data_IF_772066866203
#
_entry.id   IF_772066866203
#
_cell.length_a   1.000
_cell.length_b   1.000
_cell.length_c   1.000
_cell.angle_alpha   90.00
_cell.angle_beta   90.00
_cell.angle_gamma   90.00
#
_symmetry.space_group_name_H-M   'P 1'
#
loop_
_entity.id
_entity.type
_entity.pdbx_description
1 polymer ?
#
# COMPACT_ATOMS: atom_id res chain seq x y z
N UNK A 1 53.93 69.40 -10.86
CA UNK A 1 53.25 68.80 -12.30
C UNK A 1 54.14 67.60 -12.41
N UNK A 2 53.44 65.87 -12.65
CA UNK A 2 51.95 65.85 -12.26
C UNK A 2 51.99 64.33 -11.56
N UNK A 3 50.85 63.88 -10.52
CA UNK A 3 50.85 62.05 -10.23
C UNK A 3 49.72 61.70 -11.53
N UNK A 4 50.45 61.11 -11.86
CA UNK A 4 49.68 59.68 -13.18
C UNK A 4 49.26 59.04 -11.95
N UNK A 5 47.61 58.84 -11.63
CA UNK A 5 46.52 58.29 -10.86
C UNK A 5 45.99 57.65 -11.87
N UNK A 6 46.47 56.52 -12.45
CA UNK A 6 45.11 56.24 -13.04
C UNK A 6 43.85 55.39 -12.46
N UNK A 7 42.62 55.96 -12.20
CA UNK A 7 41.63 55.53 -11.77
C UNK A 7 41.33 53.69 -12.71
N UNK A 8 41.40 52.74 -12.03
CA UNK A 8 41.26 51.53 -12.51
C UNK A 8 39.10 51.36 -11.53
N UNK A 9 38.76 51.63 -12.31
CA UNK A 9 36.85 52.18 -12.40
C UNK A 9 36.49 51.57 -13.43
N UNK A 10 36.55 50.50 -13.96
CA UNK A 10 35.18 49.55 -15.17
C UNK A 10 34.57 49.21 -13.79
N UNK A 11 33.26 49.43 -14.47
CA UNK A 11 31.90 48.79 -13.79
C UNK A 11 31.92 46.95 -14.08
N UNK A 12 32.02 46.38 -12.74
CA UNK A 12 31.58 44.91 -13.85
C UNK A 12 29.89 44.92 -13.59
N UNK A 13 29.66 44.81 -15.36
CA UNK A 13 28.35 44.64 -15.43
C UNK A 13 28.47 43.14 -16.47
N UNK A 14 28.57 42.02 -15.90
CA UNK A 14 28.81 41.00 -16.39
C UNK A 14 27.51 40.22 -15.54
N UNK A 15 26.90 39.63 -15.98
CA UNK A 15 25.59 38.62 -15.24
C UNK A 15 26.32 37.32 -15.41
N UNK A 16 26.70 37.19 -13.87
CA UNK A 16 27.27 35.59 -13.47
C UNK A 16 26.25 34.60 -13.98
N UNK A 17 26.01 34.06 -15.45
CA UNK A 17 24.88 32.49 -15.52
C UNK A 17 24.84 31.58 -15.01
N UNK A 18 26.57 31.32 -14.22
CA UNK A 18 26.79 30.20 -13.73
C UNK A 18 26.15 29.97 -12.63
N UNK A 19 26.22 30.82 -11.46
CA UNK A 19 25.28 30.71 -10.31
C UNK A 19 23.78 30.23 -10.74
N UNK A 20 22.82 31.26 -11.58
CA UNK A 20 21.33 30.96 -12.17
C UNK A 20 21.31 29.67 -12.34
N UNK A 21 22.16 29.24 -12.97
CA UNK A 21 21.80 27.58 -13.83
C UNK A 21 21.86 26.73 -12.72
N UNK A 22 22.74 26.96 -11.85
CA UNK A 22 22.75 25.88 -10.45
C UNK A 22 21.70 25.69 -9.74
N UNK A 23 21.27 27.47 -9.34
CA UNK A 23 20.34 27.05 -8.90
C UNK A 23 18.90 26.23 -9.30
N UNK A 24 18.80 26.60 -10.70
CA UNK A 24 17.53 26.17 -11.32
C UNK A 24 17.93 24.53 -11.63
N UNK A 25 19.01 23.61 -11.83
CA UNK A 25 19.32 22.40 -12.12
C UNK A 25 18.93 21.93 -10.52
N UNK A 26 19.14 22.55 -9.32
CA UNK A 26 18.82 22.19 -8.09
C UNK A 26 17.44 21.95 -7.94
N UNK A 27 16.56 23.16 -8.37
CA UNK A 27 15.00 23.03 -8.39
C UNK A 27 14.33 21.76 -8.91
N UNK A 28 15.13 21.40 -10.10
CA UNK A 28 14.69 20.57 -11.17
C UNK A 28 14.82 19.15 -10.87
N UNK A 29 16.16 18.60 -9.67
CA UNK A 29 16.24 17.49 -9.32
C UNK A 29 15.32 17.51 -8.33
N UNK A 30 15.13 18.83 -7.84
CA UNK A 30 13.78 18.48 -6.34
C UNK A 30 12.74 17.99 -6.89
N UNK A 31 12.04 18.66 -8.22
CA UNK A 31 10.90 18.60 -8.61
C UNK A 31 11.17 16.93 -9.11
N UNK A 32 12.11 16.40 -9.74
CA UNK A 32 12.15 14.97 -10.09
C UNK A 32 12.35 13.65 -9.19
N UNK A 33 12.57 14.12 -7.65
CA UNK A 33 12.41 13.45 -6.17
C UNK A 33 11.35 13.41 -5.87
N UNK A 34 10.73 14.59 -5.63
CA UNK A 34 9.68 15.15 -5.15
C UNK A 34 8.05 13.80 -6.11
N UNK A 35 8.21 14.03 -7.63
CA UNK A 35 7.50 13.61 -7.97
C UNK A 35 7.41 11.72 -7.81
N UNK A 36 8.52 10.99 -7.99
CA UNK A 36 8.88 9.59 -7.71
C UNK A 36 8.39 9.45 -6.28
N UNK A 37 9.01 10.57 -5.32
CA UNK A 37 8.49 10.14 -3.79
C UNK A 37 6.78 10.37 -3.74
N UNK A 38 6.30 9.76 -4.56
CA UNK A 38 4.66 9.64 -4.53
C UNK A 38 4.66 8.27 -3.93
N UNK A 39 4.87 7.17 -2.95
CA UNK A 39 4.87 6.35 -2.49
C UNK A 39 3.95 5.41 -3.20
N UNK A 40 4.53 4.19 -3.28
CA UNK A 40 3.39 3.17 -3.53
C UNK A 40 2.60 2.81 -2.46
N UNK A 41 1.86 3.59 -1.75
CA UNK A 41 1.24 3.28 -0.81
C UNK A 41 0.01 2.02 -1.44
N UNK A 42 0.12 0.43 -1.36
CA UNK A 42 -0.42 -0.49 -1.61
C UNK A 42 -1.90 0.37 -1.40
N UNK A 43 -3.11 0.85 -2.30
CA UNK A 43 -4.06 1.25 -1.61
C UNK A 43 -4.95 0.39 -1.71
N UNK A 44 -4.62 -0.13 -0.10
CA UNK A 44 -5.82 -1.08 0.37
C UNK A 44 -7.51 -0.32 0.39
N UNK A 45 -7.81 -0.35 -0.61
CA UNK A 45 -9.45 0.33 -0.45
C UNK A 45 -10.51 -1.09 0.66
N UNK A 46 -10.23 -0.43 1.71
CA UNK A 46 -10.67 -1.03 2.40
C UNK A 46 -12.46 -0.76 2.05
N UNK A 47 -12.96 -1.74 1.71
CA UNK A 47 -14.80 -1.42 1.29
C UNK A 47 -15.39 -1.12 2.43
N UNK A 48 -15.61 -0.06 2.54
CA UNK A 48 -17.00 0.71 3.96
C UNK A 48 -18.21 -0.86 3.74
N UNK A 49 -17.73 -1.55 5.10
CA UNK A 49 -18.53 -2.23 5.52
C UNK A 49 -19.85 -2.01 5.57
N UNK A 50 -20.65 -2.41 4.44
CA UNK A 50 -22.48 -2.40 4.60
C UNK A 50 -22.57 -3.59 4.99
N UNK A 51 -23.15 -3.93 6.11
CA UNK A 51 -23.41 -4.71 6.72
C UNK A 51 -24.76 -5.06 5.57
N UNK A 52 -24.94 -5.48 4.86
CA UNK A 52 -26.02 -5.93 3.87
C UNK A 52 -26.02 -7.65 4.03
N UNK A 53 -26.69 -8.28 5.00
CA UNK A 53 -27.65 -9.26 4.72
C UNK A 53 -28.30 -8.99 3.34
N UNK A 54 -27.76 -9.81 2.41
CA UNK A 54 -27.82 -9.86 0.81
C UNK A 54 -27.84 -11.68 0.69
N UNK A 55 -28.30 -11.94 0.78
CA UNK A 55 -29.48 -12.62 -0.49
C UNK A 55 -28.89 -12.55 -1.53
N UNK A 56 -28.26 -13.76 -2.27
CA UNK A 56 -27.65 -14.63 -3.53
C UNK A 56 -26.30 -13.84 -3.99
N UNK A 57 -25.96 -13.75 -2.85
CA UNK A 57 -24.09 -13.17 -3.29
C UNK A 57 -23.16 -14.57 -4.03
N UNK A 58 -22.94 -14.56 -5.01
CA UNK A 58 -21.63 -15.81 -5.07
C UNK A 58 -21.52 -16.27 -3.64
N UNK A 59 -20.91 -17.52 -3.31
CA UNK A 59 -20.46 -17.75 -1.86
C UNK A 59 -19.29 -17.22 -1.52
N UNK A 60 -19.49 -16.16 -0.72
CA UNK A 60 -18.30 -15.53 -0.28
C UNK A 60 -17.69 -16.54 1.03
N UNK A 61 -16.20 -16.65 1.30
CA UNK A 61 -15.40 -17.21 1.94
C UNK A 61 -15.07 -16.43 3.13
N UNK A 62 -15.57 -16.45 4.23
CA UNK A 62 -15.16 -15.90 5.72
C UNK A 62 -13.96 -16.79 6.03
N UNK A 63 -12.90 -15.89 6.37
CA UNK A 63 -11.34 -16.38 6.90
C UNK A 63 -11.46 -15.63 8.00
N UNK A 64 -10.82 -16.17 9.49
CA UNK A 64 -10.93 -15.50 10.81
C UNK A 64 -9.96 -15.76 11.22
N UNK A 65 -8.93 -15.34 11.80
CA UNK A 65 -7.75 -15.05 12.21
C UNK A 65 -8.04 -14.73 13.85
N UNK A 66 -7.83 -15.49 14.63
CA UNK A 66 -8.15 -15.38 16.18
C UNK A 66 -6.98 -14.87 16.55
N UNK A 67 -6.97 -13.67 18.12
CA UNK A 67 -5.42 -13.37 19.01
C UNK A 67 -5.03 -15.00 19.04
N UNK A 68 -5.51 -16.06 19.34
CA UNK A 68 -4.28 -16.77 19.93
C UNK A 68 -3.76 -18.01 18.40
N UNK A 69 -4.09 -16.98 16.75
CA UNK A 69 -3.59 -17.84 15.99
C UNK A 69 -4.05 -18.72 15.42
N UNK A 70 -5.24 -18.75 15.91
CA UNK A 70 -5.86 -20.31 14.95
C UNK A 70 -7.08 -19.46 13.85
N UNK A 71 -7.18 -20.14 13.24
CA UNK A 71 -7.47 -19.90 11.90
C UNK A 71 -8.55 -20.50 11.42
N UNK A 72 -9.90 -20.13 10.68
CA UNK A 72 -11.11 -20.53 10.52
C UNK A 72 -11.74 -20.02 9.06
N UNK A 73 -11.89 -20.96 8.79
CA UNK A 73 -12.97 -20.71 7.02
C UNK A 73 -14.33 -21.36 7.38
N UNK A 74 -15.36 -20.26 6.89
CA UNK A 74 -16.74 -20.00 7.22
C UNK A 74 -17.01 -20.87 8.39
N UNK A 75 -16.60 -20.78 9.71
CA UNK A 75 -16.58 -21.14 10.93
C UNK A 75 -15.83 -22.54 11.27
N UNK A 76 -15.38 -23.17 10.32
CA UNK A 76 -14.51 -24.84 10.21
C UNK A 76 -13.07 -24.37 11.06
N UNK A 77 -12.33 -24.70 11.79
CA UNK A 77 -11.03 -24.61 12.24
C UNK A 77 -10.26 -24.91 11.11
N UNK A 78 -9.10 -24.29 10.57
CA UNK A 78 -8.12 -24.73 9.52
C UNK A 78 -6.80 -24.41 9.68
N UNK A 79 -6.12 -25.35 9.36
CA UNK A 79 -4.66 -25.50 9.17
C UNK A 79 -4.27 -24.79 7.78
N UNK A 80 -3.17 -23.45 8.36
CA UNK A 80 -2.71 -22.97 6.59
C UNK A 80 -2.45 -23.62 5.38
N UNK A 81 -2.11 -24.90 5.48
CA UNK A 81 -1.97 -26.11 4.26
C UNK A 81 -3.77 -26.45 3.70
N UNK A 82 -4.42 -26.63 4.89
CA UNK A 82 -5.80 -26.76 4.77
C UNK A 82 -6.59 -25.89 3.78
N UNK A 83 -6.51 -24.39 4.45
CA UNK A 83 -6.63 -23.05 4.04
C UNK A 83 -6.21 -22.98 2.96
N UNK A 84 -4.89 -23.11 1.87
CA UNK A 84 -4.81 -23.29 1.04
C UNK A 84 -5.21 -24.21 0.17
N UNK A 85 -5.55 -25.75 0.74
CA UNK A 85 -6.62 -26.16 -0.20
C UNK A 85 -7.56 -26.12 -0.71
N UNK A 86 -8.46 -25.91 0.10
CA UNK A 86 -9.94 -25.61 0.21
C UNK A 86 -9.90 -24.19 -0.86
N UNK A 87 -9.27 -23.01 -0.43
CA UNK A 87 -9.10 -21.66 -1.58
C UNK A 87 -9.12 -22.02 -2.94
N UNK A 88 -8.17 -22.97 -3.36
CA UNK A 88 -7.87 -23.70 -4.61
C UNK A 88 -8.67 -24.50 -4.94
N UNK A 89 -9.63 -25.15 -4.16
CA UNK A 89 -10.42 -25.64 -4.88
C UNK A 89 -12.13 -25.07 -5.09
N UNK A 90 -12.61 -24.05 -4.34
CA UNK A 90 -13.36 -22.85 -4.27
C UNK A 90 -12.89 -22.15 -5.81
N UNK A 91 -11.74 -21.56 -5.64
CA UNK A 91 -11.28 -20.85 -6.66
C UNK A 91 -11.55 -21.60 -7.65
N UNK A 92 -11.55 -22.80 -8.19
CA UNK A 92 -11.70 -24.04 -9.41
C UNK A 92 -13.39 -23.64 -9.85
N UNK A 93 -14.24 -23.82 -8.44
CA UNK A 93 -15.40 -23.55 -8.65
C UNK A 93 -15.55 -22.30 -8.98
N UNK A 94 -15.32 -21.48 -8.41
CA UNK A 94 -15.47 -19.86 -8.61
C UNK A 94 -14.49 -18.88 -9.12
N UNK A 95 -13.91 -18.98 -10.15
CA UNK A 95 -12.89 -17.88 -10.92
C UNK A 95 -12.86 -16.39 -10.07
N UNK A 96 -13.90 -15.89 -9.87
CA UNK A 96 -14.09 -14.69 -8.68
C UNK A 96 -14.77 -14.81 -7.11
N UNK A 97 -13.90 -15.72 -6.85
CA UNK A 97 -14.65 -16.22 -5.58
C UNK A 97 -14.69 -14.85 -4.40
N UNK A 98 -15.52 -14.19 -3.65
CA UNK A 98 -15.04 -13.04 -3.18
C UNK A 98 -14.94 -13.66 -1.45
N UNK A 99 -13.38 -12.83 -1.10
CA UNK A 99 -13.26 -13.79 0.58
C UNK A 99 -13.28 -12.23 1.49
N UNK A 100 -13.25 -12.23 2.91
CA UNK A 100 -13.44 -11.96 3.30
C UNK A 100 -12.76 -12.28 4.68
N UNK A 101 -11.72 -11.58 4.83
CA UNK A 101 -10.76 -11.88 6.08
C UNK A 101 -11.00 -10.92 7.11
N UNK A 102 -11.37 -11.61 8.50
CA UNK A 102 -11.87 -11.26 9.64
C UNK A 102 -10.86 -11.53 10.34
N UNK A 103 -10.08 -10.10 11.04
CA UNK A 103 -8.85 -10.11 12.12
C UNK A 103 -9.11 -9.45 13.31
N UNK A 104 -8.74 -9.70 14.52
CA UNK A 104 -8.99 -9.01 15.77
C UNK A 104 -7.79 -7.72 15.03
N UNK A 105 -7.94 -6.83 15.89
CA UNK A 105 -6.65 -5.46 15.90
C UNK A 105 -5.43 -6.15 16.50
N UNK A 106 -5.60 -6.90 17.15
CA UNK A 106 -4.89 -7.46 18.09
C UNK A 106 -4.15 -8.68 17.89
N UNK A 107 -4.18 -9.34 16.35
CA UNK A 107 -4.43 -10.94 16.29
C UNK A 107 -2.93 -10.59 15.88
N UNK A 108 -2.14 -11.46 15.67
CA UNK A 108 -0.78 -11.99 15.28
C UNK A 108 -0.59 -11.35 14.07
N UNK A 109 -0.32 -10.35 13.32
CA UNK A 109 -0.25 -10.04 12.00
C UNK A 109 0.49 -10.61 11.26
N UNK A 110 1.45 -11.60 11.97
CA UNK A 110 2.21 -12.87 10.76
C UNK A 110 1.22 -13.76 10.17
N UNK A 111 0.07 -14.04 11.16
CA UNK A 111 -0.66 -15.09 10.49
C UNK A 111 -1.80 -14.52 9.42
N UNK A 112 -2.26 -13.16 9.54
CA UNK A 112 -2.91 -12.41 8.66
C UNK A 112 -2.10 -12.19 7.28
N UNK A 113 -1.16 -11.87 7.36
CA UNK A 113 -0.61 -11.88 6.00
C UNK A 113 0.51 -13.37 5.68
N UNK A 114 0.40 -13.67 6.58
CA UNK A 114 0.34 -15.57 5.53
C UNK A 114 -0.88 -15.77 4.74
N UNK A 115 -1.81 -15.79 5.11
CA UNK A 115 -3.54 -15.93 4.68
C UNK A 115 -3.52 -14.85 3.72
N UNK A 116 -2.64 -13.64 3.41
CA UNK A 116 -2.96 -12.45 2.52
C UNK A 116 -2.27 -13.28 1.29
N UNK A 117 -1.21 -13.78 1.48
CA UNK A 117 -0.21 -14.20 0.63
C UNK A 117 -0.73 -15.59 0.08
N UNK A 118 -1.63 -16.59 0.60
CA UNK A 118 -2.19 -17.67 -0.08
C UNK A 118 -2.81 -17.48 -0.95
N UNK A 119 -3.93 -15.79 -0.44
CA UNK A 119 -4.93 -15.67 -1.57
C UNK A 119 -4.45 -15.14 -2.63
N UNK A 120 -3.35 -13.94 -2.32
CA UNK A 120 -2.73 -13.91 -3.12
C UNK A 120 -2.14 -14.74 -4.62
N UNK A 121 -1.29 -15.72 -4.04
CA UNK A 121 -1.00 -16.88 -4.96
C UNK A 121 -1.89 -17.61 -5.76
N UNK A 122 -3.42 -17.88 -5.36
CA UNK A 122 -4.46 -18.21 -5.55
C UNK A 122 -4.63 -17.19 -6.64
N UNK A 123 -4.31 -16.08 -6.72
CA UNK A 123 -4.69 -15.02 -7.69
C UNK A 123 -6.46 -14.62 -7.19
N UNK A 124 -6.44 -14.78 -5.84
CA UNK A 124 -8.31 -14.25 -5.71
C UNK A 124 -7.80 -12.53 -5.23
N UNK A 125 -8.35 -12.05 -6.48
CA UNK A 125 -8.49 -10.31 -6.19
C UNK A 125 -9.48 -9.72 -5.25
N UNK A 126 -10.85 -10.55 -5.40
CA UNK A 126 -11.36 -9.91 -4.40
C UNK A 126 -11.30 -10.27 -2.89
N UNK A 127 -10.82 -9.24 -2.01
CA UNK A 127 -10.55 -9.59 -0.41
C UNK A 127 -11.27 -8.74 -0.07
N UNK A 128 -11.65 -8.55 0.92
CA UNK A 128 -12.35 -7.47 2.22
C UNK A 128 -11.90 -7.77 3.52
N UNK A 129 -11.35 -6.52 3.84
CA UNK A 129 -10.74 -6.54 5.44
C UNK A 129 -11.26 -6.37 6.37
N UNK A 130 -11.54 -7.11 7.20
CA UNK A 130 -12.54 -6.60 8.16
C UNK A 130 -12.34 -6.66 9.15
N UNK A 131 -11.22 -5.88 10.35
CA UNK A 131 -10.55 -5.27 11.25
C UNK A 131 -11.94 -4.89 12.41
N UNK A 132 -11.97 -5.54 13.91
CA UNK A 132 -12.76 -5.03 14.35
C UNK A 132 -12.27 -3.84 15.39
N UNK A 133 -11.93 -2.87 15.06
CA UNK A 133 -11.35 -2.03 15.84
C UNK A 133 -12.08 -1.70 17.07
N UNK A 134 -11.13 -1.47 18.09
CA UNK A 134 -11.57 -1.66 19.61
C UNK A 134 -11.75 -0.19 19.56
N UNK A 135 -12.97 -0.43 19.69
CA UNK A 135 -13.68 0.93 20.26
C UNK A 135 -13.66 1.75 21.13
N UNK A 136 -12.50 2.81 21.41
CA UNK A 136 -12.06 3.10 22.39
C UNK A 136 -12.99 4.30 22.67
#
# INVERSE_FOLDING_TARGET
MSGDVKEDNQPYDEINITPMLDLAYVLLVIFIIMTTASVQGVKVELPHTRNTASLAQPQTRAITVTLDGAVYLDAYPVDMVMLEQRLSEFKGNNPSLPVVLKADAAAHYDKVSEVLEICKKLGITEIGLVTKKSSE
#
